data_IF_055195568764
#
_entry.id   IF_055195568764
#
_cell.length_a   1.000
_cell.length_b   1.000
_cell.length_c   1.000
_cell.angle_alpha   90.00
_cell.angle_beta   90.00
_cell.angle_gamma   90.00
#
_symmetry.space_group_name_H-M   'P 1'
#
loop_
_entity.id
_entity.type
_entity.pdbx_description
1 polymer ?
#
# COMPACT_ATOMS: atom_id res chain seq x y z
N UNK A 1 15.74 -8.65 -16.82
CA UNK A 1 15.12 -10.29 -16.67
C UNK A 1 15.12 -10.52 -15.10
N UNK A 2 14.57 -10.35 -13.94
CA UNK A 2 15.24 -10.64 -12.34
C UNK A 2 15.17 -12.05 -12.52
N UNK A 3 16.11 -12.88 -12.20
CA UNK A 3 16.89 -13.76 -11.61
C UNK A 3 15.36 -14.67 -9.93
N UNK A 4 14.78 -15.24 -10.66
CA UNK A 4 13.63 -15.43 -9.60
C UNK A 4 14.56 -16.68 -8.71
N UNK A 5 14.73 -16.16 -7.15
CA UNK A 5 15.58 -16.90 -6.12
C UNK A 5 14.38 -18.85 -5.78
N UNK A 6 15.03 -19.50 -6.18
CA UNK A 6 14.30 -20.68 -5.77
C UNK A 6 13.82 -20.57 -4.41
N UNK A 7 12.56 -20.29 -3.95
CA UNK A 7 12.36 -20.44 -2.82
C UNK A 7 11.66 -22.43 -2.21
N UNK A 8 12.32 -22.66 -1.09
CA UNK A 8 11.64 -23.82 -0.59
C UNK A 8 10.50 -23.87 -0.74
N UNK A 9 9.72 -25.26 -0.60
CA UNK A 9 7.84 -24.94 -0.50
C UNK A 9 7.06 -25.29 0.77
N UNK A 10 8.97 -25.16 2.22
CA UNK A 10 7.64 -24.47 2.83
C UNK A 10 7.78 -22.91 3.26
N UNK A 11 9.42 -22.35 2.53
CA UNK A 11 9.15 -20.69 2.59
C UNK A 11 7.75 -20.25 1.61
N UNK A 12 7.75 -20.89 0.80
CA UNK A 12 6.16 -20.77 0.44
C UNK A 12 4.89 -20.79 0.57
N UNK A 13 4.95 -21.99 1.16
CA UNK A 13 3.83 -22.05 2.41
C UNK A 13 3.43 -20.99 3.47
N UNK A 14 4.46 -20.76 4.08
CA UNK A 14 5.02 -19.49 4.97
C UNK A 14 4.87 -18.15 4.27
N UNK A 15 4.90 -17.90 3.25
CA UNK A 15 4.72 -16.57 2.31
C UNK A 15 3.09 -16.22 1.71
N UNK A 16 2.54 -17.71 1.92
CA UNK A 16 1.09 -17.54 1.57
C UNK A 16 0.21 -17.46 2.58
N UNK A 17 0.60 -18.46 4.12
CA UNK A 17 0.02 -18.14 5.26
C UNK A 17 0.14 -16.43 6.01
N UNK A 18 1.52 -15.84 5.58
CA UNK A 18 1.46 -14.25 5.90
C UNK A 18 0.33 -13.37 5.22
N UNK A 19 -0.27 -14.04 3.91
CA UNK A 19 -1.34 -13.10 3.23
C UNK A 19 -2.39 -13.75 3.84
N UNK A 20 -2.92 -14.78 4.36
CA UNK A 20 -4.39 -14.80 4.64
C UNK A 20 -4.61 -13.76 6.09
N UNK A 21 -6.18 -13.86 6.28
CA UNK A 21 -6.55 -13.68 7.28
C UNK A 21 -5.75 -14.46 8.37
N UNK A 22 -5.75 -14.19 9.87
CA UNK A 22 -5.50 -14.91 11.08
C UNK A 22 -6.63 -16.24 11.79
N UNK A 23 -7.77 -15.87 11.55
CA UNK A 23 -8.14 -16.96 11.76
C UNK A 23 -8.81 -17.79 10.76
N UNK A 24 -8.30 -17.53 9.20
CA UNK A 24 -8.40 -18.19 8.12
C UNK A 24 -7.13 -19.12 8.04
N UNK A 25 -5.83 -18.78 8.86
CA UNK A 25 -4.41 -19.07 8.83
C UNK A 25 -4.47 -20.64 10.15
N UNK A 26 -5.46 -19.69 10.87
CA UNK A 26 -5.79 -20.84 12.39
C UNK A 26 -6.61 -21.89 11.66
N UNK A 27 -7.68 -21.70 11.38
CA UNK A 27 -8.56 -22.83 10.34
C UNK A 27 -7.92 -23.88 9.60
N UNK A 28 -6.96 -23.28 8.74
CA UNK A 28 -6.81 -24.20 7.82
C UNK A 28 -5.23 -25.15 8.41
N UNK A 29 -4.90 -24.52 9.89
CA UNK A 29 -3.83 -25.17 10.71
C UNK A 29 -4.35 -26.16 11.33
N UNK A 30 -5.55 -26.12 11.67
CA UNK A 30 -6.52 -26.93 12.36
C UNK A 30 -7.12 -28.06 11.65
N UNK A 31 -8.18 -27.50 10.33
CA UNK A 31 -8.15 -28.68 9.36
C UNK A 31 -7.36 -29.71 8.60
N UNK A 32 -6.02 -29.37 8.44
CA UNK A 32 -4.71 -29.80 7.87
C UNK A 32 -4.50 -30.94 9.13
N UNK A 33 -4.11 -30.32 10.22
CA UNK A 33 -3.43 -31.19 10.95
C UNK A 33 -4.89 -32.46 11.08
N UNK A 34 -6.11 -31.97 11.22
CA UNK A 34 -7.32 -32.99 11.85
C UNK A 34 -7.54 -34.05 10.25
N UNK A 35 -7.09 -33.93 8.87
CA UNK A 35 -7.17 -34.29 7.92
C UNK A 35 -6.11 -35.10 8.08
N UNK A 36 -4.37 -34.99 8.34
CA UNK A 36 -3.78 -35.67 7.96
C UNK A 36 -3.52 -36.64 9.26
N UNK A 37 -3.96 -36.18 10.41
CA UNK A 37 -4.34 -37.45 11.30
C UNK A 37 -4.93 -38.43 10.97
N UNK A 38 -6.08 -37.87 10.43
CA UNK A 38 -7.09 -39.32 10.24
C UNK A 38 -6.08 -40.12 9.23
N UNK A 39 -5.58 -39.77 8.45
CA UNK A 39 -5.15 -40.42 7.18
C UNK A 39 -3.60 -41.28 7.57
N UNK A 40 -2.92 -40.95 8.93
CA UNK A 40 -1.93 -41.22 9.88
C UNK A 40 -2.44 -42.17 10.45
N UNK A 41 -3.60 -42.24 11.25
CA UNK A 41 -4.38 -42.58 12.06
C UNK A 41 -4.98 -44.37 11.44
N UNK A 42 -4.53 -44.07 9.92
CA UNK A 42 -5.03 -45.55 9.52
C UNK A 42 -3.33 -46.34 9.53
N UNK A 43 -3.76 -47.76 9.37
CA UNK A 43 -2.44 -48.10 9.90
C UNK A 43 -2.15 -48.96 8.39
N UNK A 44 -0.80 -48.53 8.21
CA UNK A 44 -0.13 -48.41 6.87
C UNK A 44 -0.20 -50.31 6.84
N UNK A 45 -0.40 -51.13 6.71
CA UNK A 45 -0.39 -52.33 6.29
C UNK A 45 -0.19 -53.14 5.19
N UNK A 46 1.35 -53.92 5.03
CA UNK A 46 1.51 -54.49 3.78
C UNK A 46 0.51 -55.13 2.93
N UNK A 47 0.05 -55.07 1.79
CA UNK A 47 -0.89 -56.15 1.25
C UNK A 47 0.25 -56.45 0.23
N UNK A 48 0.08 -57.89 -0.11
CA UNK A 48 1.14 -58.80 -1.50
C UNK A 48 -0.18 -59.21 -2.42
N UNK A 49 -0.05 -59.39 -3.12
CA UNK A 49 -0.78 -60.45 -4.11
C UNK A 49 0.04 -61.83 -3.92
N UNK A 50 -1.20 -63.13 -3.92
CA UNK A 50 -0.43 -64.34 -4.22
C UNK A 50 0.66 -64.42 -4.62
N UNK A 51 1.80 -64.96 -4.32
CA UNK A 51 2.90 -65.23 -5.53
C UNK A 51 3.69 -64.11 -6.18
N UNK A 52 3.46 -63.03 -5.45
CA UNK A 52 4.38 -61.69 -5.35
C UNK A 52 5.21 -61.52 -4.62
N UNK A 53 6.48 -60.75 -4.14
CA UNK A 53 7.13 -60.10 -3.10
C UNK A 53 6.92 -58.74 -2.96
N UNK A 54 6.35 -58.38 -3.73
CA UNK A 54 6.28 -56.96 -4.07
C UNK A 54 4.55 -56.23 -3.78
N UNK A 55 4.61 -55.20 -2.64
CA UNK A 55 3.70 -55.01 -2.34
C UNK A 55 1.90 -54.33 -3.24
N UNK A 56 1.24 -54.49 -3.17
CA UNK A 56 0.40 -53.70 -3.98
C UNK A 56 0.38 -52.28 -3.57
N UNK A 57 0.40 -51.81 -2.55
CA UNK A 57 0.45 -50.67 -1.99
C UNK A 57 1.36 -50.01 -1.75
N UNK A 58 2.39 -49.86 -2.43
CA UNK A 58 3.65 -49.21 -2.36
C UNK A 58 3.79 -48.21 -2.69
N UNK A 59 2.95 -46.91 -3.04
CA UNK A 59 2.57 -46.08 -2.92
C UNK A 59 2.10 -45.48 -1.49
N UNK A 60 1.36 -45.68 -0.79
CA UNK A 60 0.82 -45.41 0.20
C UNK A 60 2.17 -45.74 1.11
N UNK A 61 2.61 -46.93 1.45
CA UNK A 61 4.09 -47.10 2.29
C UNK A 61 5.38 -45.91 2.19
N UNK A 62 5.41 -45.65 1.07
CA UNK A 62 6.04 -44.38 0.38
C UNK A 62 6.01 -43.33 1.02
N UNK A 63 4.55 -42.84 0.84
CA UNK A 63 4.13 -40.82 1.36
C UNK A 63 3.76 -41.58 2.53
N UNK A 64 3.88 -42.79 3.58
CA UNK A 64 3.25 -42.36 5.24
C UNK A 64 4.34 -41.49 5.94
N UNK A 65 5.86 -41.63 5.76
CA UNK A 65 6.37 -40.71 6.34
C UNK A 65 6.02 -39.27 6.14
N UNK A 66 5.97 -39.04 5.22
CA UNK A 66 5.54 -37.63 4.35
C UNK A 66 4.56 -37.13 5.10
N UNK A 67 3.16 -37.50 5.21
CA UNK A 67 1.77 -37.95 6.10
C UNK A 67 2.34 -37.24 7.56
N UNK A 68 3.29 -38.03 7.86
CA UNK A 68 3.50 -37.89 9.54
C UNK A 68 4.14 -36.72 10.03
N UNK A 69 5.74 -36.33 8.68
CA UNK A 69 6.05 -35.22 8.83
C UNK A 69 5.04 -34.23 8.48
N UNK A 70 4.07 -34.23 7.55
CA UNK A 70 3.18 -32.49 6.72
C UNK A 70 2.27 -32.91 8.12
N UNK A 71 1.74 -33.38 9.06
CA UNK A 71 0.47 -33.56 9.92
C UNK A 71 0.73 -32.64 10.79
N UNK A 72 2.48 -32.21 11.07
CA UNK A 72 3.12 -31.07 12.13
C UNK A 72 3.53 -29.59 11.51
N UNK A 73 4.38 -30.36 10.47
CA UNK A 73 4.83 -29.06 9.28
C UNK A 73 4.26 -27.95 9.16
N UNK A 74 2.62 -28.40 8.50
CA UNK A 74 1.70 -27.80 7.90
C UNK A 74 1.17 -26.78 8.35
N UNK A 75 0.49 -27.56 9.89
CA UNK A 75 -0.26 -26.48 10.54
C UNK A 75 1.20 -25.77 11.10
N UNK A 76 1.92 -26.01 11.50
CA UNK A 76 3.06 -25.34 12.32
C UNK A 76 3.61 -23.39 10.93
N UNK A 77 3.85 -24.49 9.94
CA UNK A 77 3.38 -22.82 9.04
C UNK A 77 2.56 -22.21 8.53
N UNK A 78 1.38 -22.44 8.97
CA UNK A 78 0.53 -21.85 9.34
C UNK A 78 -0.02 -20.81 10.82
N UNK A 79 0.25 -21.87 11.41
CA UNK A 79 0.73 -20.75 12.76
C UNK A 79 1.56 -19.98 13.27
N UNK A 80 2.71 -20.06 12.50
CA UNK A 80 4.02 -19.49 12.36
C UNK A 80 3.28 -18.17 11.67
N UNK A 81 2.76 -18.31 10.04
CA UNK A 81 2.16 -17.05 9.58
C UNK A 81 1.16 -16.19 10.12
N UNK A 82 0.22 -16.45 10.88
CA UNK A 82 -0.77 -15.74 11.82
C UNK A 82 -0.06 -15.59 13.29
N UNK A 83 0.82 -15.71 13.54
CA UNK A 83 2.13 -15.19 14.85
C UNK A 83 2.92 -14.14 13.85
N UNK A 84 3.65 -14.24 13.03
CA UNK A 84 4.10 -13.01 12.19
C UNK A 84 3.17 -11.83 11.92
N UNK A 85 1.73 -12.50 11.44
CA UNK A 85 1.12 -10.95 10.66
C UNK A 85 0.43 -10.52 12.23
N UNK A 86 0.13 -11.06 13.35
CA UNK A 86 -0.13 -10.84 14.62
C UNK A 86 1.23 -9.83 15.35
N UNK A 87 2.32 -10.47 15.04
CA UNK A 87 3.79 -9.48 15.50
C UNK A 87 3.67 -8.27 14.94
N UNK A 88 3.59 -7.96 13.36
CA UNK A 88 3.47 -6.77 12.50
C UNK A 88 2.31 -5.52 12.79
N UNK A 89 1.01 -6.43 13.19
CA UNK A 89 0.27 -5.39 13.73
C UNK A 89 0.56 -4.80 15.24
N UNK A 90 0.82 -5.76 15.75
CA UNK A 90 1.17 -5.53 17.28
C UNK A 90 2.17 -4.96 16.85
N UNK A 91 3.52 -4.57 16.33
CA UNK A 91 4.41 -3.58 16.22
C UNK A 91 3.97 -2.14 15.95
N UNK A 92 3.42 -1.95 14.67
CA UNK A 92 2.54 -1.09 14.09
C UNK A 92 2.04 -0.41 15.80
N UNK A 93 0.87 -0.75 16.06
CA UNK A 93 -0.08 0.09 17.04
C UNK A 93 0.88 0.45 17.73
N UNK A 94 1.89 -0.09 18.36
CA UNK A 94 3.00 0.14 19.23
C UNK A 94 4.13 1.43 18.64
N UNK A 95 4.36 1.27 17.87
CA UNK A 95 5.07 2.52 16.91
C UNK A 95 4.12 3.52 16.21
N UNK A 96 2.67 3.61 16.38
CA UNK A 96 1.89 4.52 16.70
C UNK A 96 1.74 5.12 17.67
N UNK A 97 1.60 4.31 18.81
CA UNK A 97 1.52 4.89 20.32
C UNK A 97 2.40 5.71 20.58
N UNK A 98 3.86 5.19 19.96
CA UNK A 98 5.13 6.09 20.24
C UNK A 98 5.30 7.62 19.57
N UNK A 99 4.89 7.47 18.58
CA UNK A 99 4.68 8.08 17.15
C UNK A 99 3.80 9.81 18.00
N UNK A 100 2.54 8.88 18.50
CA UNK A 100 1.44 9.97 18.95
C UNK A 100 1.95 11.30 20.07
N UNK A 101 2.47 9.87 21.19
CA UNK A 101 3.29 9.97 22.67
C UNK A 101 4.50 11.14 22.35
N UNK A 102 5.34 11.28 21.04
CA UNK A 102 6.54 11.84 20.94
C UNK A 102 5.82 13.20 21.16
N UNK A 103 6.69 13.97 21.96
CA UNK A 103 5.92 15.23 22.24
C UNK A 103 6.75 16.50 20.67
N UNK A 104 5.21 16.93 20.54
CA UNK A 104 5.14 18.29 19.54
C UNK A 104 6.29 18.97 20.45
N UNK A 105 7.57 18.86 19.29
CA UNK A 105 8.46 20.11 19.85
C UNK A 105 7.64 21.58 19.26
N UNK A 106 7.18 21.99 20.38
CA UNK A 106 7.06 23.47 20.44
C UNK A 106 8.08 24.28 20.08
N UNK A 107 7.97 24.59 18.78
CA UNK A 107 9.18 26.13 18.40
C UNK A 107 8.47 27.34 18.86
N UNK A 108 8.35 28.00 19.52
CA UNK A 108 7.96 29.39 19.29
C UNK A 108 7.90 29.92 18.33
N UNK A 109 6.72 30.47 17.51
CA UNK A 109 6.07 31.24 16.58
C UNK A 109 7.25 32.30 16.39
N UNK A 110 8.04 32.25 15.62
CA UNK A 110 8.56 33.77 14.57
C UNK A 110 9.84 32.90 13.00
N UNK A 111 8.20 31.61 12.41
CA UNK A 111 8.82 32.28 11.04
C UNK A 111 8.27 30.80 9.97
N UNK A 112 7.40 31.59 8.94
CA UNK A 112 6.57 30.78 7.99
C UNK A 112 7.49 29.68 7.62
N UNK A 113 8.15 28.79 7.26
CA UNK A 113 8.94 28.10 6.64
C UNK A 113 9.70 27.29 6.45
N UNK A 114 9.64 26.90 7.97
CA UNK A 114 10.71 25.64 8.48
C UNK A 114 9.83 24.43 8.78
N UNK A 115 10.66 23.62 8.45
CA UNK A 115 9.33 21.97 7.98
C UNK A 115 10.17 21.37 9.78
N UNK A 116 9.10 21.20 10.39
CA UNK A 116 8.66 20.15 11.42
C UNK A 116 9.27 19.35 11.63
N UNK A 117 10.44 18.97 12.29
CA UNK A 117 11.30 17.77 12.58
C UNK A 117 10.29 17.03 12.94
N UNK A 118 9.99 15.74 12.07
CA UNK A 118 8.60 15.16 12.31
C UNK A 118 9.34 14.07 13.34
N UNK A 119 8.76 12.57 14.69
CA UNK A 119 9.18 11.28 14.91
C UNK A 119 9.66 10.76 13.57
N UNK A 120 9.40 10.56 12.60
CA UNK A 120 9.89 9.93 11.35
C UNK A 120 10.85 10.32 11.13
N UNK A 121 12.07 10.81 12.09
CA UNK A 121 13.29 11.39 11.19
C UNK A 121 14.27 10.38 11.57
N UNK A 122 13.92 8.92 12.44
CA UNK A 122 14.72 8.71 12.94
C UNK A 122 14.50 6.97 13.03
N UNK A 123 13.19 6.67 12.13
CA UNK A 123 12.85 5.14 12.66
C UNK A 123 13.47 4.53 10.89
N UNK A 124 13.88 3.63 10.94
CA UNK A 124 13.99 2.27 9.82
C UNK A 124 12.70 2.52 8.67
N UNK A 125 13.20 1.84 7.78
CA UNK A 125 11.90 2.30 6.42
C UNK A 125 10.90 1.33 7.07
N UNK A 126 11.56 -0.37 7.23
CA UNK A 126 10.57 -1.01 7.88
C UNK A 126 9.39 -0.67 8.77
N UNK A 127 10.40 0.05 9.96
CA UNK A 127 9.49 0.70 10.32
C UNK A 127 8.09 1.85 10.03
N UNK A 128 8.70 3.07 9.04
CA UNK A 128 7.68 3.45 8.47
C UNK A 128 6.80 2.79 7.75
N UNK A 129 7.05 1.48 7.00
CA UNK A 129 5.87 0.81 6.44
C UNK A 129 4.64 0.60 7.39
N UNK A 130 5.69 -0.32 8.31
CA UNK A 130 4.60 -0.77 9.53
C UNK A 130 3.59 0.64 10.23
N UNK A 131 4.20 1.72 10.06
CA UNK A 131 3.47 2.91 10.65
C UNK A 131 2.46 3.29 9.84
N UNK A 132 2.88 3.57 8.50
CA UNK A 132 2.06 3.68 7.34
C UNK A 132 0.76 2.61 7.59
N UNK A 133 1.13 1.37 7.13
CA UNK A 133 -0.22 0.26 6.91
C UNK A 133 -0.84 0.46 8.76
N UNK A 134 -0.19 0.80 9.69
CA UNK A 134 -0.85 0.93 10.79
C UNK A 134 -2.00 2.36 10.59
N UNK A 135 -2.03 3.25 9.65
CA UNK A 135 -2.44 4.73 9.13
C UNK A 135 -3.72 3.86 8.47
N UNK A 136 -3.22 3.38 7.85
CA UNK A 136 -4.38 2.74 6.90
C UNK A 136 -5.46 1.95 7.64
N UNK A 137 -4.76 0.46 8.30
CA UNK A 137 -6.06 -0.14 9.13
C UNK A 137 -6.80 1.27 9.85
N UNK A 138 -6.40 2.08 10.39
CA UNK A 138 -7.20 3.11 11.31
C UNK A 138 -8.20 3.92 10.65
N UNK A 139 -7.97 3.53 9.17
CA UNK A 139 -8.61 4.50 8.08
C UNK A 139 -9.53 3.17 8.00
N UNK A 140 -9.79 2.15 8.03
CA UNK A 140 -10.63 0.90 7.42
C UNK A 140 -10.53 0.36 6.57
N UNK A 141 -8.52 0.30 6.08
CA UNK A 141 -8.60 -0.70 5.26
C UNK A 141 -7.98 -1.97 6.13
N UNK A 142 -7.90 -2.83 4.85
CA UNK A 142 -7.50 -4.36 5.61
C UNK A 142 -5.65 -4.18 4.60
N UNK A 143 -4.83 -4.08 5.99
CA UNK A 143 -3.30 -4.52 5.17
C UNK A 143 -3.03 -6.31 5.08
N UNK A 144 -3.19 -6.48 3.70
CA UNK A 144 -2.92 -8.13 3.22
C UNK A 144 -1.30 -8.13 3.65
N UNK A 145 -0.31 -7.16 2.83
CA UNK A 145 1.18 -7.51 3.17
C UNK A 145 1.57 -5.66 3.19
N UNK A 146 3.03 -5.79 4.31
CA UNK A 146 3.49 -4.50 4.52
C UNK A 146 4.76 -5.58 5.26
N UNK A 147 6.18 -4.94 4.20
CA UNK A 147 7.00 -4.47 4.57
C UNK A 147 7.30 -6.49 4.52
N UNK A 148 7.36 -6.86 3.37
CA UNK A 148 8.23 -7.81 2.72
C UNK A 148 8.94 -7.56 1.52
N UNK A 149 10.57 -8.12 2.17
CA UNK A 149 11.50 -7.39 1.26
C UNK A 149 11.82 -8.53 0.01
N UNK A 150 10.62 -7.92 -1.19
CA UNK A 150 10.84 -8.74 -2.25
C UNK A 150 11.01 -7.24 -3.32
N UNK A 151 11.53 -7.51 -4.50
CA UNK A 151 11.53 -6.90 -5.81
C UNK A 151 9.95 -6.43 -6.38
N UNK A 152 9.05 -5.79 -5.65
CA UNK A 152 7.79 -6.08 -5.74
C UNK A 152 7.26 -5.16 -6.50
N UNK A 153 8.41 -4.66 -7.49
CA UNK A 153 7.93 -3.78 -8.61
C UNK A 153 7.45 -2.06 -8.06
N UNK A 154 7.86 -2.18 -6.81
CA UNK A 154 8.30 -0.63 -6.39
C UNK A 154 6.74 -0.79 -4.95
N UNK A 155 5.99 -1.58 -4.85
CA UNK A 155 4.87 -1.74 -3.94
C UNK A 155 5.62 -1.63 -2.52
N UNK A 156 5.27 -1.18 -1.29
CA UNK A 156 5.73 -1.57 -0.50
C UNK A 156 4.31 -2.14 0.57
N UNK A 157 3.06 -1.70 0.51
CA UNK A 157 1.94 -2.21 1.24
C UNK A 157 0.93 -2.19 0.16
N UNK A 158 0.09 -3.66 0.41
CA UNK A 158 -0.96 -4.03 -0.55
C UNK A 158 -2.08 -4.17 0.58
N UNK A 159 -3.75 -3.08 0.15
CA UNK A 159 -4.65 -2.72 0.91
C UNK A 159 -5.73 -3.55 0.13
N UNK A 160 -6.56 -4.00 1.05
CA UNK A 160 -8.54 -4.24 0.87
C UNK A 160 -9.17 -3.40 1.64
N UNK A 161 -10.09 -3.25 0.51
CA UNK A 161 -11.34 -2.52 1.11
C UNK A 161 -12.74 -2.58 0.19
N UNK A 162 -13.63 -3.17 0.74
CA UNK A 162 -14.79 -3.47 0.21
C UNK A 162 -14.39 -4.27 -0.73
N UNK A 163 -13.96 -5.34 -0.79
CA UNK A 163 -13.37 -6.41 -1.51
C UNK A 163 -12.38 -5.68 -2.47
N UNK A 164 -11.80 -4.18 -3.13
CA UNK A 164 -11.35 -3.38 -3.99
C UNK A 164 -10.11 -3.63 -3.36
N UNK A 165 -8.82 -3.94 -4.35
CA UNK A 165 -7.73 -3.56 -4.19
C UNK A 165 -7.24 -2.66 -4.15
N UNK A 166 -6.15 -1.92 -3.78
CA UNK A 166 -5.39 -0.79 -3.58
C UNK A 166 -3.71 -0.92 -2.74
N UNK A 167 -2.96 0.01 -3.78
CA UNK A 167 -1.39 -0.34 -3.92
C UNK A 167 -1.22 0.80 -2.94
N UNK A 168 0.08 0.66 -2.11
CA UNK A 168 0.82 1.90 -1.65
C UNK A 168 2.63 1.48 -1.62
N UNK A 169 3.12 3.14 -2.15
CA UNK A 169 4.28 2.85 -2.10
C UNK A 169 5.00 4.11 -1.29
N UNK A 170 5.38 3.58 -0.43
CA UNK A 170 6.37 4.36 0.65
C UNK A 170 7.38 4.63 0.00
N UNK A 171 7.56 6.04 -0.53
CA UNK A 171 9.09 6.68 -0.71
C UNK A 171 9.27 7.28 0.35
N UNK A 172 11.12 7.41 0.42
CA UNK A 172 11.63 7.86 1.06
C UNK A 172 11.33 8.98 2.01
N UNK A 173 11.43 8.90 3.34
CA UNK A 173 10.99 9.34 4.29
C UNK A 173 12.48 11.00 4.32
N UNK A 174 13.47 10.73 4.20
CA UNK A 174 14.15 11.64 4.17
C UNK A 174 14.59 12.57 3.28
N UNK A 175 13.72 12.48 1.79
CA UNK A 175 13.77 13.18 0.91
C UNK A 175 12.83 14.29 0.95
N UNK A 176 13.23 15.60 0.94
CA UNK A 176 12.10 16.28 1.07
C UNK A 176 11.14 16.62 0.11
N UNK A 177 10.87 16.46 -1.32
CA UNK A 177 9.81 16.50 -2.50
C UNK A 177 10.08 14.83 -3.34
N UNK A 178 9.27 14.48 -3.20
CA UNK A 178 8.76 13.15 -4.41
C UNK A 178 8.48 13.75 -5.70
N UNK A 179 8.98 13.66 -6.71
CA UNK A 179 8.73 13.78 -8.08
C UNK A 179 8.08 13.22 -8.86
N UNK A 180 7.14 13.29 -9.88
CA UNK A 180 6.55 12.66 -11.04
C UNK A 180 7.20 11.54 -11.38
N UNK A 181 8.27 11.16 -11.80
CA UNK A 181 8.59 9.55 -12.18
C UNK A 181 8.28 8.77 -11.12
N UNK A 182 7.98 8.77 -9.96
CA UNK A 182 7.26 7.85 -8.62
C UNK A 182 5.62 7.53 -8.85
N UNK A 183 5.23 8.19 -9.16
CA UNK A 183 3.32 8.28 -9.55
C UNK A 183 3.48 7.76 -10.91
N UNK A 184 4.00 7.45 -11.92
CA UNK A 184 4.06 7.33 -13.33
C UNK A 184 4.37 5.56 -13.07
N UNK A 185 5.54 5.40 -12.46
CA UNK A 185 5.92 3.97 -11.75
C UNK A 185 4.51 3.42 -11.33
N UNK A 186 4.31 3.70 -10.24
CA UNK A 186 3.39 3.19 -9.38
C UNK A 186 1.41 3.34 -10.23
N UNK A 187 1.71 4.36 -10.90
CA UNK A 187 0.03 3.67 -11.99
C UNK A 187 0.15 2.62 -12.85
N UNK A 188 1.22 3.00 -13.34
CA UNK A 188 1.78 1.37 -14.42
C UNK A 188 1.43 0.48 -13.68
N UNK A 189 2.19 -0.14 -12.56
CA UNK A 189 1.75 -1.42 -11.64
C UNK A 189 0.57 -0.82 -11.62
N UNK A 190 -0.17 0.19 -10.68
CA UNK A 190 -1.73 -0.14 -10.22
C UNK A 190 -2.67 -0.87 -11.62
N UNK A 191 -2.34 -0.33 -12.58
CA UNK A 191 -3.35 -0.33 -14.38
C UNK A 191 -3.01 -1.89 -14.51
N UNK A 192 -1.93 -2.32 -14.76
CA UNK A 192 -0.97 -3.66 -14.57
C UNK A 192 -2.25 -4.66 -13.53
N UNK A 193 -1.74 -4.30 -12.63
CA UNK A 193 -2.77 -5.58 -11.34
C UNK A 193 -3.95 -5.58 -11.21
N UNK A 194 -5.02 -4.43 -12.08
CA UNK A 194 -6.07 -4.46 -11.43
C UNK A 194 -6.32 -3.63 -10.67
N UNK A 195 -5.64 -3.20 -9.25
CA UNK A 195 -5.90 -2.21 -8.45
C UNK A 195 -7.26 -1.22 -8.54
N UNK A 196 -8.03 -0.73 -7.61
CA UNK A 196 -8.91 0.16 -7.52
C UNK A 196 -8.22 1.48 -7.81
N UNK A 197 -7.30 1.62 -6.95
CA UNK A 197 -6.28 2.85 -6.66
C UNK A 197 -5.19 2.76 -6.29
N UNK A 198 -4.28 3.50 -6.09
CA UNK A 198 -3.33 3.97 -5.04
C UNK A 198 -2.70 4.56 -4.45
N UNK A 199 -2.01 4.42 -3.54
CA UNK A 199 -1.30 5.62 -2.59
C UNK A 199 -0.12 6.01 -2.47
N UNK A 200 0.27 7.30 -2.63
CA UNK A 200 2.07 7.42 -2.39
C UNK A 200 2.20 8.20 -1.30
N UNK A 201 3.17 7.65 -0.42
CA UNK A 201 3.08 7.87 1.16
C UNK A 201 4.52 8.71 1.30
N UNK A 202 4.61 10.01 1.52
CA UNK A 202 6.09 10.61 2.09
C UNK A 202 6.04 11.31 3.26
N UNK A 203 6.85 11.05 4.18
CA UNK A 203 6.94 12.77 5.32
C UNK A 203 7.39 13.89 4.98
N UNK A 204 7.70 13.93 3.91
CA UNK A 204 8.01 15.16 2.66
C UNK A 204 6.46 15.73 1.69
N UNK A 205 6.75 16.47 1.06
CA UNK A 205 5.92 16.73 0.14
C UNK A 205 5.97 16.56 -1.58
N UNK A 206 5.35 16.63 -1.92
CA UNK A 206 5.15 16.29 -3.41
C UNK A 206 5.71 17.25 -4.38
N UNK A 207 6.21 17.14 -5.59
CA UNK A 207 6.29 18.53 -6.21
C UNK A 207 5.00 18.75 -7.50
N UNK A 208 4.85 20.04 -7.71
CA UNK A 208 3.78 20.47 -8.28
C UNK A 208 3.44 19.54 -10.11
N UNK A 209 3.92 19.14 -10.29
CA UNK A 209 4.11 18.06 -11.56
C UNK A 209 3.63 16.54 -11.18
N UNK A 210 3.88 16.40 -10.10
CA UNK A 210 3.77 15.45 -9.35
C UNK A 210 2.15 15.32 -8.82
N UNK A 211 1.39 16.48 -8.22
CA UNK A 211 0.19 16.94 -7.79
C UNK A 211 -0.65 16.47 -9.14
N UNK A 212 -0.02 17.54 -10.43
CA UNK A 212 -0.79 17.59 -11.71
C UNK A 212 -0.93 16.29 -12.43
N UNK A 213 -0.09 15.30 -12.57
CA UNK A 213 -0.12 14.39 -12.88
C UNK A 213 -1.06 13.18 -12.27
N UNK A 214 -0.90 13.37 -10.41
CA UNK A 214 -2.05 12.62 -9.74
C UNK A 214 -3.43 13.01 -10.38
N UNK A 215 -3.99 13.92 -10.63
CA UNK A 215 -4.91 14.89 -10.90
C UNK A 215 -5.64 13.97 -12.37
N UNK A 216 -7.04 13.56 -12.10
CA UNK A 216 -7.92 12.99 -13.04
C UNK A 216 -7.56 11.44 -12.98
N UNK A 217 -6.40 10.90 -11.86
CA UNK A 217 -6.33 9.41 -11.79
C UNK A 217 -6.67 9.13 -10.53
N UNK A 218 -7.05 8.02 -10.63
CA UNK A 218 -7.31 7.05 -9.19
C UNK A 218 -6.06 6.64 -8.27
N UNK A 219 -5.29 7.73 -7.84
CA UNK A 219 -3.86 8.08 -7.07
C UNK A 219 -3.86 8.85 -5.69
N UNK A 220 -3.71 8.71 -5.05
CA UNK A 220 -3.93 9.59 -3.48
C UNK A 220 -2.38 9.67 -3.47
N UNK A 221 -2.71 10.92 -3.06
CA UNK A 221 -1.05 12.15 -2.47
C UNK A 221 -1.39 11.91 -0.96
N UNK A 222 -0.40 11.07 -0.31
CA UNK A 222 -0.37 11.66 1.22
C UNK A 222 1.05 12.29 1.83
N UNK A 223 1.07 13.35 2.08
CA UNK A 223 2.30 13.88 2.58
C UNK A 223 2.27 13.89 3.91
N UNK A 224 3.70 14.24 4.39
CA UNK A 224 3.64 13.55 6.04
C UNK A 224 2.43 14.66 6.81
N UNK A 225 1.83 15.45 6.35
CA UNK A 225 0.84 16.41 6.86
C UNK A 225 -0.33 15.71 7.19
N UNK A 226 -0.69 15.14 6.01
CA UNK A 226 -1.85 13.96 5.84
C UNK A 226 -1.58 13.01 6.66
N UNK A 227 -0.34 12.18 6.58
CA UNK A 227 -0.35 10.99 7.41
C UNK A 227 0.26 11.12 8.77
N UNK A 228 0.37 12.25 9.58
CA UNK A 228 0.10 12.94 10.51
C UNK A 228 -1.22 12.94 10.98
N UNK A 229 -2.33 13.58 10.46
CA UNK A 229 -3.34 13.74 10.96
C UNK A 229 -4.20 12.19 10.67
N UNK A 230 -3.81 11.45 10.16
CA UNK A 230 -4.08 9.84 9.59
C UNK A 230 -3.80 9.27 11.04
N UNK A 231 -2.57 9.40 11.84
CA UNK A 231 -1.78 9.05 12.56
C UNK A 231 -3.10 9.31 13.75
N UNK A 232 -2.92 10.20 14.24
CA UNK A 232 -3.47 10.94 15.25
C UNK A 232 -5.07 10.95 15.07
N UNK A 233 -5.72 11.01 13.99
CA UNK A 233 -7.44 11.31 14.16
C UNK A 233 -8.39 10.37 13.79
N UNK A 234 -7.89 8.77 13.17
CA UNK A 234 -8.38 7.78 12.60
C UNK A 234 -9.54 8.29 11.88
N UNK A 235 -9.07 9.22 10.88
CA UNK A 235 -10.14 9.81 10.04
C UNK A 235 -10.48 9.01 8.81
N UNK A 236 -11.70 8.25 8.75
CA UNK A 236 -11.70 7.14 7.28
C UNK A 236 -11.82 7.46 6.15
N UNK A 237 -12.36 8.93 5.99
CA UNK A 237 -12.68 9.70 5.06
C UNK A 237 -11.36 10.07 4.28
N UNK A 238 -10.36 10.20 4.87
CA UNK A 238 -8.82 10.67 4.43
C UNK A 238 -8.46 10.33 3.19
N UNK A 239 -8.40 9.27 3.07
CA UNK A 239 -7.77 8.58 1.81
C UNK A 239 -8.62 8.28 0.94
N UNK A 240 -9.96 8.24 1.03
CA UNK A 240 -11.10 8.11 -0.10
C UNK A 240 -11.07 9.70 -0.73
N UNK A 241 -10.82 10.41 0.09
CA UNK A 241 -10.87 11.89 -0.28
C UNK A 241 -9.55 12.26 -1.23
N UNK A 242 -8.41 11.58 -0.73
CA UNK A 242 -7.19 10.98 -1.37
C UNK A 242 -7.80 11.60 -2.99
N UNK A 243 -8.04 10.14 -2.89
CA UNK A 243 -8.42 9.63 -4.10
C UNK A 243 -9.19 10.25 -5.10
N UNK A 244 -10.65 10.83 -4.37
CA UNK A 244 -11.62 11.60 -5.00
C UNK A 244 -11.24 13.45 -5.04
N UNK A 245 -10.37 14.15 -4.67
CA UNK A 245 -9.55 14.97 -5.17
C UNK A 245 -9.06 14.82 -6.46
N UNK A 246 -7.65 13.79 -6.51
CA UNK A 246 -7.59 13.15 -7.55
C UNK A 246 -8.62 12.81 -9.00
N UNK A 247 -9.64 12.21 -8.38
CA UNK A 247 -10.70 11.37 -9.70
C UNK A 247 -11.39 12.83 -9.75
N UNK A 248 -12.06 14.32 -9.26
CA UNK A 248 -13.00 15.23 -9.05
C UNK A 248 -12.22 16.31 -9.47
N UNK A 249 -10.80 16.75 -9.95
CA UNK A 249 -10.17 17.75 -10.03
C UNK A 249 -11.08 18.68 -11.36
N UNK A 250 -11.93 19.50 -10.96
CA UNK A 250 -12.47 20.13 -12.10
C UNK A 250 -11.84 20.02 -13.44
N UNK A 251 -13.00 19.75 -14.43
CA UNK A 251 -12.63 19.60 -16.05
C UNK A 251 -11.13 21.00 -16.37
N UNK A 252 -9.63 20.87 -16.35
CA UNK A 252 -8.77 21.44 -16.81
C UNK A 252 -9.35 22.54 -18.01
N UNK A 253 -9.92 23.27 -17.83
CA UNK A 253 -10.11 24.68 -19.04
C UNK A 253 -9.08 24.71 -20.27
N UNK A 254 -9.21 23.95 -20.72
CA UNK A 254 -7.52 24.33 -21.75
C UNK A 254 -7.69 25.23 -22.52
N UNK A 255 -6.65 26.17 -22.83
CA UNK A 255 -5.97 27.27 -23.63
C UNK A 255 -6.82 27.50 -24.94
N UNK A 256 -7.33 27.39 -25.57
CA UNK A 256 -7.55 27.21 -26.93
C UNK A 256 -6.68 28.09 -27.98
N UNK A 257 -5.31 28.84 -27.77
CA UNK A 257 -4.63 28.66 -28.42
C UNK A 257 -3.09 27.65 -28.85
N UNK A 258 -2.99 27.13 -27.36
CA UNK A 258 -1.84 25.98 -27.00
C UNK A 258 -2.05 24.65 -26.14
N UNK A 259 -3.45 24.76 -25.96
CA UNK A 259 -4.13 23.27 -25.37
C UNK A 259 -3.52 23.35 -23.64
N UNK A 260 -2.32 24.44 -23.03
CA UNK A 260 -2.09 24.59 -21.61
C UNK A 260 -3.60 24.80 -20.87
N UNK A 261 -3.18 23.39 -19.59
CA UNK A 261 -4.30 24.29 -18.78
C UNK A 261 -4.33 25.98 -18.61
N UNK A 262 -5.57 26.19 -18.50
CA UNK A 262 -5.61 28.14 -18.02
C UNK A 262 -5.37 28.17 -16.19
N UNK A 263 -5.49 28.87 -15.78
CA UNK A 263 -5.23 28.72 -14.40
C UNK A 263 -6.30 30.50 -13.98
N UNK A 264 -7.21 30.44 -13.35
CA UNK A 264 -7.67 31.25 -12.88
C UNK A 264 -6.97 32.71 -12.18
N UNK A 265 -6.99 33.84 -12.55
CA UNK A 265 -5.80 35.28 -11.92
C UNK A 265 -7.01 36.68 -11.79
N UNK A 266 -6.83 37.49 -11.08
CA UNK A 266 -7.55 38.45 -10.53
C UNK A 266 -6.89 39.31 -11.59
N UNK A 267 -7.17 40.80 -12.42
CA UNK A 267 -6.90 41.84 -12.68
C UNK A 267 -6.56 42.54 -11.77
N UNK A 268 -5.30 42.87 -11.97
CA UNK A 268 -4.77 44.19 -11.07
C UNK A 268 -4.63 45.48 -11.25
N UNK A 269 -4.92 45.78 -12.89
CA UNK A 269 -4.52 46.66 -13.41
C UNK A 269 -5.69 47.03 -15.03
N UNK A 270 -6.28 48.12 -15.22
CA UNK A 270 -6.85 48.85 -16.09
C UNK A 270 -8.77 48.09 -15.57
N UNK A 271 -9.39 48.88 -16.74
CA UNK A 271 -10.72 48.98 -16.44
C UNK A 271 -11.42 47.49 -15.83
N UNK A 272 -10.70 46.36 -15.62
CA UNK A 272 -11.85 45.42 -15.20
C UNK A 272 -10.81 44.80 -13.65
N UNK A 273 -10.33 45.40 -13.35
CA UNK A 273 -9.66 45.33 -12.17
C UNK A 273 -10.66 44.83 -10.89
N UNK A 274 -9.99 43.89 -10.26
CA UNK A 274 -10.49 43.19 -9.21
C UNK A 274 -11.68 42.07 -10.33
N UNK A 275 -11.60 41.95 -11.55
CA UNK A 275 -12.42 40.97 -11.90
C UNK A 275 -11.51 39.40 -12.36
N UNK A 276 -12.02 38.39 -12.08
CA UNK A 276 -11.55 36.97 -12.46
C UNK A 276 -11.25 37.25 -14.20
N UNK A 277 -10.65 36.27 -14.06
CA UNK A 277 -10.14 36.17 -15.75
C UNK A 277 -9.12 34.60 -15.88
N UNK A 278 -9.35 33.24 -16.47
CA UNK A 278 -8.76 32.80 -16.94
C UNK A 278 -7.48 33.25 -17.67
N UNK A 279 -6.14 32.81 -17.21
CA UNK A 279 -5.09 32.91 -17.93
C UNK A 279 -4.01 31.64 -18.57
N UNK A 280 -3.40 31.65 -19.56
CA UNK A 280 -2.94 30.36 -19.96
C UNK A 280 -1.55 30.54 -19.00
N UNK A 281 -1.29 28.87 -18.47
CA UNK A 281 -0.49 28.82 -17.69
C UNK A 281 0.87 29.00 -17.91
N UNK A 282 1.03 29.14 -19.26
CA UNK A 282 2.55 29.08 -20.10
C UNK A 282 2.62 30.83 -19.92
N UNK A 283 1.94 31.67 -19.43
CA UNK A 283 2.54 33.53 -19.75
C UNK A 283 3.93 33.36 -19.27
N UNK A 284 4.42 34.40 -19.64
CA UNK A 284 4.34 35.19 -20.75
C UNK A 284 4.61 34.38 -22.27
N UNK A 285 4.95 33.32 -21.98
CA UNK A 285 5.06 32.72 -23.95
C UNK A 285 3.52 32.29 -24.39
N UNK A 286 2.51 32.08 -23.82
CA UNK A 286 1.11 32.53 -24.05
C UNK A 286 0.60 33.41 -23.55
N UNK A 287 -0.08 34.55 -24.06
CA UNK A 287 -1.02 35.80 -23.04
C UNK A 287 -2.59 35.63 -23.45
N UNK A 288 -2.67 34.04 -23.89
CA UNK A 288 -4.49 33.84 -24.13
C UNK A 288 -5.17 33.89 -22.58
N UNK A 289 -6.18 34.60 -22.51
CA UNK A 289 -7.39 34.95 -21.64
C UNK A 289 -8.49 34.48 -22.04
N UNK A 290 -9.23 34.05 -21.11
CA UNK A 290 -10.57 33.89 -20.81
C UNK A 290 -11.60 34.46 -20.00
N UNK A 291 -12.42 35.35 -20.16
CA UNK A 291 -13.45 35.99 -19.05
C UNK A 291 -14.05 34.89 -18.52
N UNK A 292 -14.34 34.80 -17.36
CA UNK A 292 -15.28 34.30 -16.59
C UNK A 292 -16.43 34.65 -16.75
N UNK A 293 -17.66 33.78 -17.56
CA UNK A 293 -18.72 34.09 -17.76
C UNK A 293 -18.80 34.09 -19.93
N UNK A 294 -18.19 33.52 -20.53
CA UNK A 294 -18.45 33.40 -21.42
C UNK A 294 -19.39 32.35 -21.46
N UNK A 295 -20.24 32.09 -22.87
CA UNK A 295 -21.14 30.94 -22.47
C UNK A 295 -20.09 30.22 -23.73
N UNK A 296 -20.30 29.14 -23.69
CA UNK A 296 -19.58 28.14 -24.39
C UNK A 296 -20.09 27.90 -26.04
#
# INVERSE_FOLDING_TARGET
MARKRRTSPLEDLVSISSKLPIWASLLIALAAYLVLHHYVSQPATVETQPGSALPTNMTALLLHPFLIAGQYLIPLAFLIGAAVKAAKAFSGRRLRERYIAAPEAEIPTQSPSQSRAKPTAEMSWGQFELLVGEAFRQSGYRVIDGGDYGPDGGVDVHLSKNGQRYLVQCKHWKTQRVGVAVIRELFGVMVDQGAKGAFIVTSGDFTEEANQFANGKPIGLINGAKLDKMLRKAEHSMPEDALRATESAPETFSCPKCSSPMVKRVARKGANVGREFWGCSRYPKCRAIVNVGAPK
#
